data_IF_579789700706
#
_entry.id   IF_579789700706
#
_cell.length_a   1.000
_cell.length_b   1.000
_cell.length_c   1.000
_cell.angle_alpha   90.00
_cell.angle_beta   90.00
_cell.angle_gamma   90.00
#
_symmetry.space_group_name_H-M   'P 1'
#
loop_
_entity.id
_entity.type
_entity.pdbx_description
1 polymer ?
#
# COMPACT_ATOMS: atom_id res chain seq x y z
N UNK A 1 13.61 -9.42 -0.54
CA UNK A 1 13.25 -10.53 0.64
C UNK A 1 15.05 -10.18 0.52
N UNK A 2 15.67 -10.61 -0.27
CA UNK A 2 17.31 -10.84 -0.04
C UNK A 2 17.68 -9.65 0.70
N UNK A 3 17.70 -8.30 0.11
CA UNK A 3 17.99 -7.36 1.33
C UNK A 3 17.42 -7.41 2.49
N UNK A 4 16.28 -8.05 2.96
CA UNK A 4 15.85 -8.19 4.33
C UNK A 4 16.75 -9.41 5.34
N UNK A 5 17.45 -10.59 4.39
CA UNK A 5 17.81 -11.62 4.86
C UNK A 5 19.71 -10.84 4.73
N UNK A 6 19.50 -10.52 4.06
CA UNK A 6 20.82 -9.42 4.12
C UNK A 6 21.26 -8.79 5.20
N UNK A 7 20.22 -7.53 5.71
CA UNK A 7 19.87 -6.79 6.50
C UNK A 7 20.11 -7.48 8.15
N UNK A 8 18.94 -8.94 8.38
CA UNK A 8 18.86 -9.48 9.42
C UNK A 8 20.21 -10.17 9.47
N UNK A 9 21.04 -10.62 8.73
CA UNK A 9 21.89 -11.69 8.92
C UNK A 9 23.11 -10.38 9.74
N UNK A 10 23.44 -9.33 9.02
CA UNK A 10 24.30 -8.42 9.91
C UNK A 10 23.81 -8.04 10.97
N UNK A 11 22.87 -7.58 11.02
CA UNK A 11 22.27 -7.03 12.80
C UNK A 11 22.63 -8.14 13.41
N UNK A 12 22.36 -9.41 13.21
CA UNK A 12 22.42 -10.55 14.51
C UNK A 12 24.24 -10.44 14.72
N UNK A 13 25.08 -10.52 13.38
CA UNK A 13 26.21 -10.93 13.64
C UNK A 13 26.86 -9.49 14.58
N UNK A 14 26.17 -8.06 14.44
CA UNK A 14 26.82 -7.02 15.14
C UNK A 14 26.32 -7.56 16.73
N UNK A 15 24.96 -7.94 16.69
CA UNK A 15 24.72 -8.33 18.27
C UNK A 15 25.53 -9.22 19.20
N UNK A 16 26.08 -10.38 18.32
CA UNK A 16 26.88 -11.20 18.45
C UNK A 16 28.61 -10.95 18.95
N UNK A 17 28.53 -10.10 18.28
CA UNK A 17 30.19 -9.50 18.97
C UNK A 17 30.19 -8.61 19.97
N UNK A 18 28.84 -7.62 20.12
CA UNK A 18 28.64 -6.66 20.92
C UNK A 18 28.46 -7.35 22.09
N UNK A 19 28.28 -9.06 22.02
CA UNK A 19 28.14 -9.77 23.54
C UNK A 19 26.54 -9.84 24.12
N UNK A 20 25.04 -8.99 23.60
CA UNK A 20 23.91 -8.86 23.60
C UNK A 20 23.29 -10.13 23.15
N UNK A 21 23.49 -10.70 22.54
CA UNK A 21 23.05 -11.93 21.40
C UNK A 21 23.75 -13.39 21.62
N UNK A 22 23.24 -14.29 21.54
CA UNK A 22 23.94 -15.85 21.84
C UNK A 22 23.08 -15.94 20.45
N UNK A 23 24.38 -17.31 19.70
CA UNK A 23 23.81 -18.01 18.70
C UNK A 23 22.83 -18.72 18.68
N UNK A 24 22.50 -19.31 19.93
CA UNK A 24 21.09 -19.92 20.31
C UNK A 24 20.07 -19.39 19.93
N UNK A 25 20.38 -18.26 20.49
CA UNK A 25 18.95 -17.37 20.20
C UNK A 25 19.12 -16.65 19.00
N UNK A 26 20.18 -16.19 18.19
CA UNK A 26 19.74 -15.67 16.75
C UNK A 26 19.13 -16.79 15.98
N UNK A 27 19.58 -18.15 16.22
CA UNK A 27 18.66 -19.12 15.63
C UNK A 27 16.64 -19.34 15.90
N UNK A 28 16.91 -19.48 17.11
CA UNK A 28 15.31 -19.37 17.42
C UNK A 28 14.54 -18.25 17.25
N UNK A 29 14.97 -17.07 17.63
CA UNK A 29 14.31 -15.97 17.54
C UNK A 29 14.28 -14.83 16.31
N UNK A 30 15.41 -15.27 15.76
CA UNK A 30 15.64 -14.16 14.19
C UNK A 30 15.42 -15.34 12.97
N UNK A 31 15.99 -16.07 12.93
CA UNK A 31 16.57 -17.15 11.65
C UNK A 31 15.09 -17.72 11.45
N UNK A 32 14.35 -18.50 13.02
CA UNK A 32 13.48 -19.26 12.96
C UNK A 32 11.82 -18.03 13.21
N UNK A 33 11.73 -17.66 14.25
CA UNK A 33 11.02 -16.81 14.91
C UNK A 33 10.24 -15.77 13.54
N UNK A 34 11.06 -15.25 13.35
CA UNK A 34 10.79 -14.12 12.29
C UNK A 34 10.17 -14.62 10.84
N UNK A 35 10.48 -15.49 10.58
CA UNK A 35 9.48 -16.10 9.08
C UNK A 35 8.43 -16.57 9.55
N UNK A 36 8.64 -17.25 11.15
CA UNK A 36 7.22 -17.84 11.77
C UNK A 36 5.87 -16.71 12.02
N UNK A 37 6.34 -16.20 12.44
CA UNK A 37 5.71 -14.61 13.15
C UNK A 37 4.87 -14.02 11.18
N UNK A 38 5.84 -14.36 10.64
CA UNK A 38 4.92 -14.08 8.82
C UNK A 38 4.13 -14.79 8.47
N UNK A 39 3.76 -16.50 8.98
CA UNK A 39 2.74 -17.00 8.52
C UNK A 39 1.52 -16.73 8.48
N UNK A 40 0.65 -16.05 9.19
CA UNK A 40 -0.49 -15.43 9.58
C UNK A 40 -0.77 -14.12 8.01
N UNK A 41 0.54 -13.57 7.82
CA UNK A 41 0.28 -12.65 6.57
C UNK A 41 0.18 -12.86 5.14
N UNK A 42 1.59 -14.42 5.21
CA UNK A 42 1.35 -15.23 3.89
C UNK A 42 0.27 -15.80 4.01
N UNK A 43 -0.98 -16.45 4.88
CA UNK A 43 -2.23 -16.83 4.74
C UNK A 43 -3.16 -15.50 3.95
N UNK A 44 -3.26 -14.55 4.67
CA UNK A 44 -3.87 -13.50 4.17
C UNK A 44 -3.60 -13.28 2.86
N UNK A 45 -2.35 -13.43 1.91
CA UNK A 45 -1.51 -12.56 0.62
C UNK A 45 -2.17 -14.24 0.00
N UNK A 46 -2.17 -15.56 0.26
CA UNK A 46 -2.89 -16.38 -0.10
C UNK A 46 -4.12 -15.88 -0.57
N UNK A 47 -5.13 -15.75 0.43
CA UNK A 47 -6.50 -16.02 0.52
C UNK A 47 -7.01 -14.61 -0.79
N UNK A 48 -6.21 -13.41 -0.49
CA UNK A 48 -6.34 -11.59 -1.26
C UNK A 48 -5.66 -12.41 -2.75
N UNK A 49 -4.98 -13.32 -2.72
CA UNK A 49 -4.58 -13.42 -4.41
C UNK A 49 -5.62 -14.11 -4.72
N UNK A 50 -6.09 -15.42 -3.89
CA UNK A 50 -6.87 -16.17 -4.63
C UNK A 50 -8.69 -15.04 -4.58
N UNK A 51 -9.03 -14.39 -4.20
CA UNK A 51 -10.20 -13.54 -4.13
C UNK A 51 -9.77 -12.90 -5.27
N UNK A 52 -8.19 -11.85 -5.33
CA UNK A 52 -8.70 -11.40 -6.87
C UNK A 52 -8.66 -11.70 -7.91
N UNK A 53 -8.30 -13.59 -7.80
CA UNK A 53 -8.46 -13.84 -8.78
C UNK A 53 -9.61 -14.03 -9.15
N UNK A 54 -10.27 -14.37 -8.46
CA UNK A 54 -12.11 -14.57 -8.08
C UNK A 54 -12.80 -13.89 -8.91
N UNK A 55 -12.47 -12.69 -8.41
CA UNK A 55 -12.77 -11.44 -9.04
C UNK A 55 -12.56 -11.47 -10.78
N UNK A 56 -11.81 -11.95 -10.84
CA UNK A 56 -11.38 -11.08 -12.67
C UNK A 56 -11.91 -12.47 -12.95
N UNK A 57 -11.92 -13.54 -12.57
CA UNK A 57 -12.48 -14.81 -13.65
C UNK A 57 -13.74 -14.53 -13.59
N UNK A 58 -14.77 -14.36 -12.42
CA UNK A 58 -16.14 -14.08 -12.43
C UNK A 58 -16.07 -12.88 -13.44
N UNK A 59 -15.77 -11.91 -13.98
CA UNK A 59 -15.79 -10.71 -14.52
C UNK A 59 -16.16 -9.56 -13.90
N UNK A 60 -16.51 -9.92 -12.59
CA UNK A 60 -16.61 -8.35 -11.69
C UNK A 60 -16.01 -7.41 -11.50
N UNK A 61 -14.63 -8.05 -11.54
CA UNK A 61 -13.64 -6.44 -11.91
C UNK A 61 -13.84 -5.94 -13.02
N UNK A 62 -14.29 -6.65 -14.11
CA UNK A 62 -14.59 -5.81 -15.76
C UNK A 62 -15.32 -5.29 -15.79
N UNK A 63 -16.80 -5.66 -14.97
CA UNK A 63 -17.70 -5.02 -14.78
C UNK A 63 -17.42 -3.55 -14.32
N UNK A 64 -16.82 -3.70 -13.12
CA UNK A 64 -16.12 -2.24 -12.26
C UNK A 64 -15.58 -1.27 -13.25
N UNK A 65 -14.78 -1.87 -13.55
CA UNK A 65 -13.38 -1.27 -14.31
C UNK A 65 -14.53 -0.48 -15.48
N UNK A 66 -16.16 -1.52 -16.40
CA UNK A 66 -16.56 -0.49 -17.31
C UNK A 66 -17.46 0.59 -16.57
N UNK A 67 -17.99 0.24 -15.85
CA UNK A 67 -18.81 1.11 -14.95
C UNK A 67 -18.14 2.57 -14.51
N UNK A 68 -16.63 2.43 -13.79
CA UNK A 68 -15.98 3.53 -13.41
C UNK A 68 -15.37 4.17 -14.57
N UNK A 69 -15.35 3.84 -15.64
CA UNK A 69 -14.69 4.49 -17.21
C UNK A 69 -15.79 4.90 -17.46
N UNK A 70 -16.91 4.51 -17.57
CA UNK A 70 -17.94 4.69 -18.15
C UNK A 70 -18.73 6.37 -17.41
N UNK A 71 -18.79 6.28 -15.78
CA UNK A 71 -18.89 7.03 -15.48
C UNK A 71 -17.95 8.54 -15.35
N UNK A 72 -16.47 7.80 -15.82
CA UNK A 72 -15.64 9.09 -16.00
C UNK A 72 -15.27 9.51 -16.82
N UNK A 73 -15.97 9.17 -18.08
CA UNK A 73 -16.72 9.89 -18.94
C UNK A 73 -15.25 11.08 -19.81
N UNK A 74 -15.75 12.25 -19.72
CA UNK A 74 -15.04 13.51 -20.44
C UNK A 74 -13.25 14.01 -19.55
N UNK A 75 -13.54 13.72 -17.87
CA UNK A 75 -12.35 14.09 -17.92
C UNK A 75 -11.84 12.81 -16.40
N UNK A 76 -11.12 11.82 -17.75
CA UNK A 76 -10.13 10.57 -16.87
C UNK A 76 -9.14 10.99 -15.83
N UNK A 77 -8.99 12.06 -15.38
CA UNK A 77 -7.94 13.18 -14.31
C UNK A 77 -8.78 12.99 -13.48
N UNK A 78 -10.07 13.74 -13.15
CA UNK A 78 -11.04 13.46 -11.85
C UNK A 78 -10.84 12.28 -11.70
N UNK A 79 -11.20 11.45 -11.99
CA UNK A 79 -11.59 10.02 -11.80
C UNK A 79 -10.08 9.28 -11.59
N UNK A 80 -9.35 9.74 -11.91
CA UNK A 80 -7.89 8.84 -11.64
C UNK A 80 -7.51 9.24 -9.91
N UNK A 81 -7.94 11.18 -9.73
CA UNK A 81 -7.70 11.23 -8.34
C UNK A 81 -8.50 11.18 -7.56
N UNK A 82 -9.80 10.77 -7.76
CA UNK A 82 -10.73 10.26 -6.98
C UNK A 82 -10.69 8.64 -6.16
N UNK A 83 -10.40 7.94 -7.47
CA UNK A 83 -9.45 6.53 -7.34
C UNK A 83 -8.43 6.76 -5.62
N UNK A 84 -7.71 7.41 -6.23
CA UNK A 84 -6.35 7.79 -5.27
C UNK A 84 -6.52 8.42 -3.77
N UNK A 85 -8.15 9.01 -4.29
CA UNK A 85 -8.36 9.44 -2.53
C UNK A 85 -9.24 8.11 -1.91
N UNK A 86 -10.10 7.58 -2.71
CA UNK A 86 -10.73 6.25 -2.13
C UNK A 86 -10.00 5.55 -1.74
N UNK A 87 -8.59 5.22 -3.02
CA UNK A 87 -7.65 4.37 -2.09
C UNK A 87 -6.92 4.36 -0.59
N UNK A 88 -6.53 5.91 -0.64
CA UNK A 88 -5.93 6.06 0.39
C UNK A 88 -7.04 5.99 1.85
N UNK A 89 -8.67 6.22 1.81
CA UNK A 89 -9.69 6.09 3.02
C UNK A 89 -9.73 4.73 2.86
N UNK A 90 -9.63 3.51 1.91
CA UNK A 90 -9.66 2.36 2.31
C UNK A 90 -8.33 1.88 3.25
N UNK A 91 -6.91 2.18 3.33
CA UNK A 91 -6.34 2.29 3.94
C UNK A 91 -6.03 2.51 5.31
N UNK A 92 -6.87 3.58 5.29
CA UNK A 92 -7.08 3.96 7.26
C UNK A 92 -7.63 2.95 7.75
N UNK A 93 -8.11 2.03 7.35
CA UNK A 93 -8.52 0.97 8.39
C UNK A 93 -8.33 -0.37 7.50
N UNK A 94 -7.54 -0.32 6.86
CA UNK A 94 -7.24 -2.05 6.03
C UNK A 94 -5.43 -1.95 5.88
N UNK A 95 -4.97 -2.95 6.35
CA UNK A 95 -3.33 -3.24 6.65
C UNK A 95 -2.65 -4.35 5.53
N UNK A 96 -1.93 -4.62 5.48
CA UNK A 96 -1.00 -6.15 4.70
C UNK A 96 -1.30 -6.07 3.35
N UNK A 97 0.25 -6.86 2.85
CA UNK A 97 0.20 -7.28 1.58
C UNK A 97 -0.85 -7.86 0.65
N UNK A 98 -1.73 -8.97 1.52
CA UNK A 98 -2.87 -9.45 0.92
C UNK A 98 -4.00 -8.22 0.41
N UNK A 99 -4.20 -7.72 1.11
CA UNK A 99 -5.31 -6.21 1.10
C UNK A 99 -4.76 -5.12 -0.27
N UNK A 100 -3.29 -4.95 -0.30
CA UNK A 100 -2.82 -4.26 -0.89
C UNK A 100 -2.78 -4.95 -2.38
N UNK A 101 -2.73 -6.33 -2.98
CA UNK A 101 -2.72 -7.03 -3.53
C UNK A 101 -4.31 -7.12 -4.27
N UNK A 102 -5.54 -7.18 -3.52
CA UNK A 102 -6.57 -7.47 -3.92
C UNK A 102 -7.38 -6.07 -4.26
N UNK A 103 -6.76 -4.96 -3.96
CA UNK A 103 -7.13 -3.46 -4.15
C UNK A 103 -6.72 -3.28 -5.42
N UNK A 104 -5.32 -3.68 -5.55
CA UNK A 104 -4.67 -3.55 -6.82
C UNK A 104 -5.20 -4.14 -7.91
N UNK A 105 -5.11 -5.26 -7.89
CA UNK A 105 -6.01 -5.83 -8.87
C UNK A 105 -7.15 -5.44 -9.42
N UNK A 106 -7.86 -4.77 -8.77
CA UNK A 106 -9.02 -3.59 -9.15
C UNK A 106 -8.73 -2.20 -9.99
N UNK A 107 -7.99 -1.69 -8.97
CA UNK A 107 -7.25 -0.37 -9.42
C UNK A 107 -6.90 -0.13 -10.50
N UNK A 108 -5.75 -0.83 -10.42
CA UNK A 108 -4.01 -0.78 -11.56
C UNK A 108 -5.05 -0.98 -12.85
N UNK A 109 -5.89 -1.71 -13.12
CA UNK A 109 -6.65 -1.86 -14.40
C UNK A 109 -7.46 -1.31 -14.77
N UNK A 110 -8.32 -0.42 -14.31
CA UNK A 110 -9.21 1.12 -14.42
C UNK A 110 -8.41 2.30 -14.32
N UNK A 111 -7.35 2.38 -13.84
CA UNK A 111 -6.00 3.48 -13.96
C UNK A 111 -5.46 3.20 -15.59
N UNK A 112 -5.27 2.13 -15.85
CA UNK A 112 -4.95 1.80 -17.33
C UNK A 112 -5.80 2.45 -18.08
N UNK A 113 -7.11 1.54 -18.06
CA UNK A 113 -8.12 1.81 -18.46
C UNK A 113 -8.38 3.73 -19.09
N UNK A 114 -8.26 4.00 -18.16
CA UNK A 114 -8.59 5.78 -17.96
C UNK A 114 -7.12 6.44 -18.55
N UNK A 115 -6.09 5.57 -19.81
CA UNK A 115 -5.24 6.32 -20.30
C UNK A 115 -4.27 6.87 -19.45
N UNK A 116 -3.89 6.57 -18.03
CA UNK A 116 -2.94 6.53 -17.37
C UNK A 116 -1.54 5.22 -17.42
N UNK A 117 -0.26 5.87 -17.62
CA UNK A 117 1.21 4.69 -18.06
C UNK A 117 1.27 4.16 -16.54
N UNK A 118 1.44 3.14 -16.97
CA UNK A 118 1.99 1.88 -16.39
C UNK A 118 2.71 2.28 -14.57
N UNK A 119 3.71 2.97 -15.20
CA UNK A 119 4.30 3.38 -13.74
C UNK A 119 3.56 4.35 -13.10
N UNK A 120 3.16 5.16 -13.79
CA UNK A 120 2.58 6.20 -13.10
C UNK A 120 1.27 5.96 -11.99
N UNK A 121 0.42 4.99 -13.01
CA UNK A 121 -0.55 4.24 -12.38
C UNK A 121 0.14 2.99 -10.97
N UNK A 122 0.93 2.46 -11.01
CA UNK A 122 1.45 1.79 -10.25
C UNK A 122 2.09 2.81 -8.76
N UNK A 123 2.71 4.19 -9.02
CA UNK A 123 3.05 5.23 -8.18
C UNK A 123 2.12 5.66 -7.89
N UNK A 124 1.11 6.23 -8.45
CA UNK A 124 -0.39 7.20 -7.72
C UNK A 124 -1.14 5.59 -7.04
N UNK A 125 -1.24 4.43 -7.08
CA UNK A 125 -1.84 3.33 -6.56
C UNK A 125 -0.90 2.98 -4.66
N UNK A 126 0.37 3.05 -5.15
CA UNK A 126 0.70 2.75 -3.91
C UNK A 126 1.38 4.20 -2.78
N UNK A 127 1.52 5.35 -3.56
CA UNK A 127 1.05 6.61 -2.63
C UNK A 127 -0.09 6.94 -2.16
N UNK A 128 -0.79 6.67 -2.51
CA UNK A 128 -2.61 6.44 -2.31
C UNK A 128 -2.23 5.32 -1.01
N UNK A 129 -1.93 4.16 -1.51
CA UNK A 129 -1.54 3.18 -0.54
C UNK A 129 -1.28 4.30 1.12
N UNK A 130 0.15 4.35 0.50
CA UNK A 130 0.86 5.15 1.98
C UNK A 130 -0.15 5.81 2.64
N UNK A 131 -1.26 7.13 2.30
CA UNK A 131 -1.28 8.30 2.91
C UNK A 131 -2.75 7.55 3.64
N UNK A 132 -3.00 6.36 3.54
CA UNK A 132 -3.79 5.95 4.80
C UNK A 132 -3.50 5.60 6.25
N UNK A 133 -2.02 4.83 5.71
CA UNK A 133 -1.00 4.67 6.81
C UNK A 133 -0.82 5.54 8.31
N UNK A 134 -0.84 6.82 7.81
CA UNK A 134 -0.73 8.08 8.87
C UNK A 134 -2.07 7.81 9.97
N UNK A 135 -3.22 7.86 9.67
CA UNK A 135 -4.75 7.37 10.39
C UNK A 135 -4.92 5.91 10.08
N UNK A 136 -3.71 4.73 9.96
CA UNK A 136 -4.02 3.26 10.32
C UNK A 136 -4.21 3.15 11.60
N UNK A 137 -5.52 2.94 12.13
CA UNK A 137 -5.64 2.21 13.53
C UNK A 137 -5.08 0.68 13.84
N UNK A 138 -4.52 -0.33 12.36
CA UNK A 138 -3.97 -1.80 12.45
C UNK A 138 -2.62 -1.45 12.48
N UNK A 139 -1.79 -0.70 11.53
CA UNK A 139 -0.45 -0.26 11.75
C UNK A 139 -0.20 0.06 13.12
N UNK A 140 -0.91 1.52 13.49
CA UNK A 140 -0.63 2.23 14.77
C UNK A 140 -0.17 0.85 15.77
N UNK A 141 -1.79 -0.13 16.05
CA UNK A 141 -1.61 -1.34 16.93
C UNK A 141 0.04 -1.77 16.89
N UNK A 142 0.12 -1.99 15.92
CA UNK A 142 1.60 -3.28 15.77
C UNK A 142 2.82 -2.04 15.94
N UNK A 143 2.72 -0.69 15.83
CA UNK A 143 3.98 0.20 16.36
C UNK A 143 3.88 0.42 18.08
N UNK A 144 2.37 0.22 18.11
CA UNK A 144 2.33 0.84 19.83
C UNK A 144 2.88 -0.66 20.79
N UNK A 145 2.98 -1.95 20.11
CA UNK A 145 3.66 -2.98 20.58
C UNK A 145 5.08 -2.86 21.05
N UNK A 146 5.60 -2.22 19.97
CA UNK A 146 6.94 -1.49 20.41
C UNK A 146 6.89 -0.43 21.16
N UNK A 147 6.33 0.25 21.11
CA UNK A 147 6.41 1.20 21.67
C UNK A 147 5.41 1.64 22.20
N UNK A 148 5.04 1.19 23.80
CA UNK A 148 3.85 1.50 24.47
C UNK A 148 2.96 2.37 24.85
N UNK A 149 4.25 3.81 25.38
CA UNK A 149 3.69 4.57 25.83
C UNK A 149 3.01 5.77 24.03
N UNK A 150 2.80 5.36 23.01
CA UNK A 150 2.21 6.06 22.11
C UNK A 150 0.42 5.99 21.90
N UNK A 151 -0.06 7.00 22.53
CA UNK A 151 -1.83 6.79 22.15
C UNK A 151 -2.19 6.99 20.80
N UNK A 152 -2.82 6.36 20.40
CA UNK A 152 -4.12 6.63 19.54
C UNK A 152 -4.98 7.46 20.06
N UNK A 153 -4.93 9.12 19.95
CA UNK A 153 -5.78 9.76 20.34
C UNK A 153 -5.77 11.10 19.73
N UNK A 154 -6.39 11.95 19.46
CA UNK A 154 -6.48 13.20 19.30
C UNK A 154 -5.21 14.00 18.85
N UNK A 155 -3.89 14.09 19.40
CA UNK A 155 -2.67 14.41 19.78
C UNK A 155 -1.97 13.82 18.57
N UNK A 156 -2.27 12.41 18.60
CA UNK A 156 -1.41 11.53 17.04
C UNK A 156 -2.26 12.18 16.13
N UNK A 157 -3.46 12.24 15.71
CA UNK A 157 -4.85 12.74 14.96
C UNK A 157 -4.61 14.20 14.20
N UNK A 158 -4.07 14.83 15.13
CA UNK A 158 -3.62 16.43 14.80
C UNK A 158 -2.70 16.62 13.70
N UNK A 159 -1.78 16.05 13.77
CA UNK A 159 -0.90 15.85 12.37
C UNK A 159 -0.99 14.66 11.40
N UNK A 160 -1.30 13.51 11.76
CA UNK A 160 -1.50 12.50 11.03
C UNK A 160 -2.68 13.19 9.85
N UNK A 161 -3.97 13.52 10.44
CA UNK A 161 -4.82 14.07 9.68
C UNK A 161 -4.16 14.77 8.18
N UNK A 162 -3.39 16.14 8.70
CA UNK A 162 -3.03 16.82 7.71
C UNK A 162 -2.25 16.36 6.88
N UNK A 163 -1.37 14.91 7.71
CA UNK A 163 -0.11 14.28 6.59
C UNK A 163 -0.83 13.80 5.52
N UNK A 164 -2.06 12.67 6.09
CA UNK A 164 -2.64 11.99 4.60
C UNK A 164 -3.13 13.07 3.72
N UNK A 165 -3.57 13.85 3.87
CA UNK A 165 -4.22 14.86 3.18
C UNK A 165 -3.16 16.13 2.19
N UNK A 166 -2.10 16.35 3.15
CA UNK A 166 -0.96 16.60 2.04
C UNK A 166 -0.46 15.42 0.90
N UNK A 167 -0.28 14.27 1.79
CA UNK A 167 0.24 13.02 0.30
C UNK A 167 -0.99 12.83 -0.50
N UNK A 168 -2.61 12.98 -0.43
CA UNK A 168 -3.18 12.70 -1.41
C UNK A 168 -2.92 14.06 -1.84
N UNK A 169 -3.04 15.40 -2.19
CA UNK A 169 -2.92 16.73 -2.37
C UNK A 169 -1.52 15.88 -3.12
N UNK A 170 -0.51 16.26 -3.05
CA UNK A 170 0.97 15.57 -3.55
C UNK A 170 0.74 14.73 -4.92
N UNK A 171 -0.62 13.53 -4.81
CA UNK A 171 -0.49 12.41 -5.50
C UNK A 171 -1.62 13.12 -6.39
N UNK A 172 -2.36 14.10 -6.28
CA UNK A 172 -3.04 14.78 -7.10
C UNK A 172 -2.47 15.99 -8.08
N UNK A 173 -1.38 16.32 -7.74
CA UNK A 173 -0.85 17.43 -7.94
C UNK A 173 0.00 16.47 -9.36
N UNK A 174 0.71 15.38 -8.90
CA UNK A 174 1.54 14.72 -9.49
C UNK A 174 0.47 14.31 -10.94
N UNK A 175 -0.49 13.22 -11.10
CA UNK A 175 -1.33 12.96 -11.74
C UNK A 175 -1.87 14.05 -12.52
N UNK A 176 -1.98 15.51 -12.28
CA UNK A 176 -2.59 16.42 -13.17
C UNK A 176 -1.35 17.23 -14.03
N UNK A 177 0.09 16.85 -12.99
CA UNK A 177 1.30 17.69 -13.87
C UNK A 177 1.73 16.18 -15.46
N UNK A 178 1.41 14.84 -14.94
CA UNK A 178 2.12 14.01 -15.44
C UNK A 178 0.94 13.55 -17.05
N UNK A 179 -0.59 13.87 -16.57
CA UNK A 179 -1.41 13.33 -17.05
C UNK A 179 -1.94 14.02 -18.23
N UNK A 180 -2.07 15.65 -17.91
CA UNK A 180 -1.75 16.77 -18.85
C UNK A 180 -0.58 16.80 -20.35
N UNK A 181 0.37 16.71 -19.66
CA UNK A 181 1.38 16.22 -20.82
C UNK A 181 1.06 15.28 -21.82
N UNK A 182 0.51 14.58 -21.66
CA UNK A 182 0.21 13.76 -22.75
C UNK A 182 -0.89 13.91 -23.74
N UNK A 183 -1.65 15.01 -23.13
CA UNK A 183 -3.19 15.06 -23.80
C UNK A 183 -2.63 16.10 -24.95
N UNK A 184 -1.97 16.56 -24.29
CA UNK A 184 -0.92 17.66 -25.77
C UNK A 184 -0.25 17.17 -26.75
N UNK A 185 0.50 15.94 -26.13
CA UNK A 185 1.39 14.97 -27.30
C UNK A 185 0.48 14.34 -28.32
N UNK A 186 -0.83 14.01 -27.43
CA UNK A 186 -1.85 13.19 -28.39
C UNK A 186 -2.52 14.26 -29.81
N UNK A 187 -2.51 15.65 -29.77
CA UNK A 187 -2.84 16.57 -30.44
C UNK A 187 -2.05 17.39 -31.11
N UNK A 188 -0.73 17.08 -31.20
CA UNK A 188 -0.01 17.64 -32.33
C UNK A 188 0.77 15.80 -32.63
#
# INVERSE_FOLDING_TARGET
MIGFLGMGVIWTALCIVGGELSWSDAMVNIFQGGPESWGATAVNVIFGSWFGRVLVDTGIAKKLIRSVTELGGDNPLIVTILLSIVTGIIFTSTFGAGAVVAIGVIVLPILMSLGVSKPLAVTSYLMSVGSGMYINTVLFSQMQAIFPDMVYGSSYLSWAFPAMAIQLLLVAVMLTFNMRTKRTRRKA
#
